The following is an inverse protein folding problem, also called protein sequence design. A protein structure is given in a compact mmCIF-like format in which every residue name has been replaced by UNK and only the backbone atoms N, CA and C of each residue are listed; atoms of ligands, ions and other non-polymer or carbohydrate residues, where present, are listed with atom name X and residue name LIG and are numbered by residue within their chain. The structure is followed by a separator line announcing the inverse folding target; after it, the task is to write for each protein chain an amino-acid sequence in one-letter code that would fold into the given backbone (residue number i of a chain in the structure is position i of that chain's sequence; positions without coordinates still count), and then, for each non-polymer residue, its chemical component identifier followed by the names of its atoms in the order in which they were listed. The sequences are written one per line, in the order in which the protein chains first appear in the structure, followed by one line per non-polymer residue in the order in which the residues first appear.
data_IF_528491549530
#
_entry.id   IF_528491549530
#
_cell.length_a   1.000
_cell.length_b   1.000
_cell.length_c   1.000
_cell.angle_alpha   90.00
_cell.angle_beta   90.00
_cell.angle_gamma   90.00
#
_symmetry.space_group_name_H-M   'P 1'
#
loop_
_entity.id
_entity.type
_entity.pdbx_description
1 polymer ?
#
# COMPACT_ATOMS: atom_id res chain seq x y z
N UNK A 1 54.39 -10.64 6.20
CA UNK A 1 53.71 -11.13 5.68
C UNK A 1 53.26 -12.43 6.38
N UNK A 2 51.66 -12.27 7.58
CA UNK A 2 51.03 -13.00 7.73
C UNK A 2 49.46 -14.09 7.54
N UNK A 3 49.83 -15.29 6.99
CA UNK A 3 48.71 -15.93 6.89
C UNK A 3 47.72 -15.50 7.81
N UNK A 4 46.48 -15.71 7.49
CA UNK A 4 45.23 -15.72 8.47
C UNK A 4 44.46 -17.18 8.01
N UNK A 5 44.51 -18.18 8.56
CA UNK A 5 43.45 -19.12 8.80
C UNK A 5 42.30 -18.94 8.87
N UNK A 6 41.57 -19.27 7.63
CA UNK A 6 39.88 -19.20 7.61
C UNK A 6 39.13 -20.44 8.48
N UNK A 7 38.20 -20.22 9.69
CA UNK A 7 37.43 -21.41 10.34
C UNK A 7 36.04 -21.48 9.63
N UNK A 8 35.82 -22.23 8.87
CA UNK A 8 34.81 -22.63 7.90
C UNK A 8 33.93 -23.29 9.25
N UNK A 9 32.59 -22.87 9.47
CA UNK A 9 31.82 -23.25 10.47
C UNK A 9 30.81 -24.46 9.16
N UNK A 10 30.29 -25.66 9.49
CA UNK A 10 29.62 -26.10 8.99
C UNK A 10 28.05 -25.55 8.95
N UNK A 11 27.26 -24.95 8.51
CA UNK A 11 25.59 -24.81 8.62
C UNK A 11 24.92 -25.98 8.23
N UNK A 12 24.22 -26.21 9.62
CA UNK A 12 23.35 -27.50 9.16
C UNK A 12 21.64 -27.02 8.54
N UNK A 13 21.48 -27.57 6.84
CA UNK A 13 20.34 -27.37 6.75
C UNK A 13 19.27 -28.69 7.23
N UNK A 14 18.24 -27.42 7.81
CA UNK A 14 17.32 -28.30 8.52
C UNK A 14 16.00 -27.61 7.31
N UNK A 15 15.69 -28.75 6.61
CA UNK A 15 14.90 -29.11 5.46
C UNK A 15 12.77 -29.50 6.62
N UNK A 16 12.54 -28.68 6.64
CA UNK A 16 11.14 -29.02 7.18
C UNK A 16 10.20 -29.17 6.30
N UNK A 17 9.54 -29.66 5.97
CA UNK A 17 8.37 -30.62 5.35
C UNK A 17 7.15 -30.09 6.22
N UNK A 18 6.41 -28.74 5.46
CA UNK A 18 4.86 -28.23 6.24
C UNK A 18 4.20 -29.47 4.96
N UNK A 19 3.81 -30.41 5.50
CA UNK A 19 2.76 -30.93 4.74
C UNK A 19 1.02 -30.01 4.83
N UNK A 20 0.98 -29.40 4.39
CA UNK A 20 -0.63 -28.81 4.53
C UNK A 20 -1.70 -29.50 3.59
N UNK A 21 -2.14 -30.03 4.30
CA UNK A 21 -3.57 -31.00 4.58
C UNK A 21 -4.45 -29.67 4.27
N UNK A 22 -5.43 -29.51 2.54
CA UNK A 22 -6.16 -28.66 2.49
C UNK A 22 -7.39 -29.56 2.06
N UNK A 23 -8.53 -29.41 2.97
CA UNK A 23 -9.72 -29.74 2.44
C UNK A 23 -10.61 -28.96 1.71
N UNK A 24 -10.91 -29.94 0.39
CA UNK A 24 -11.88 -28.91 -0.70
C UNK A 24 -13.38 -28.88 -0.04
N UNK A 25 -13.74 -27.99 0.00
CA UNK A 25 -15.45 -27.61 0.50
C UNK A 25 -15.93 -27.21 -1.09
N UNK A 26 -16.62 -28.26 -1.91
CA UNK A 26 -17.94 -27.99 -2.73
C UNK A 26 -18.88 -26.99 -2.03
N UNK A 27 -19.15 -26.20 -2.53
CA UNK A 27 -20.71 -25.34 -1.97
C UNK A 27 -21.03 -25.44 -3.22
N UNK A 28 -22.40 -26.48 -3.44
CA UNK A 28 -23.25 -26.53 -4.26
C UNK A 28 -24.24 -25.31 -4.51
N UNK A 29 -24.27 -24.26 -4.76
CA UNK A 29 -25.49 -22.82 -4.97
C UNK A 29 -26.52 -23.64 -6.26
N UNK A 30 -27.47 -23.63 -5.67
CA UNK A 30 -28.68 -23.92 -5.93
C UNK A 30 -29.34 -22.68 -6.86
N UNK A 31 -29.78 -22.84 -8.09
CA UNK A 31 -30.66 -21.63 -9.13
C UNK A 31 -31.90 -22.14 -7.80
N UNK A 32 -32.25 -20.78 -8.14
CA UNK A 32 -33.88 -20.52 -7.43
C UNK A 32 -34.44 -19.29 -7.98
N UNK A 33 -35.29 -19.36 -9.22
CA UNK A 33 -35.98 -18.36 -10.12
C UNK A 33 -37.61 -18.16 -9.16
N UNK A 34 -37.91 -17.33 -9.00
CA UNK A 34 -39.46 -16.33 -8.14
C UNK A 34 -39.42 -15.37 -8.93
N UNK A 35 -40.58 -15.49 -10.02
CA UNK A 35 -41.37 -14.47 -10.23
C UNK A 35 -41.72 -13.06 -10.00
N UNK A 36 -41.86 -12.41 -11.18
CA UNK A 36 -42.23 -11.36 -11.55
C UNK A 36 -44.01 -11.06 -11.02
N UNK A 37 -44.03 -10.50 -9.79
CA UNK A 37 -45.69 -10.21 -10.16
C UNK A 37 -46.13 -8.77 -9.92
N UNK A 38 -46.80 -7.94 -10.79
CA UNK A 38 -47.35 -6.60 -11.32
C UNK A 38 -48.61 -6.81 -10.75
N UNK A 39 -49.12 -5.61 -9.95
CA UNK A 39 -50.26 -5.20 -9.35
C UNK A 39 -50.07 -4.26 -8.30
N UNK A 40 -49.88 -2.89 -8.00
CA UNK A 40 -50.84 -1.60 -8.25
C UNK A 40 -51.79 -1.76 -7.83
N UNK A 41 -51.98 -0.42 -7.31
CA UNK A 41 -52.99 0.73 -6.25
C UNK A 41 -52.60 1.16 -4.69
N UNK A 42 -51.73 2.38 -4.96
CA UNK A 42 -53.01 3.60 -3.98
C UNK A 42 -53.36 3.25 -2.58
N UNK A 43 -52.52 3.61 -1.72
CA UNK A 43 -53.27 4.05 -0.77
C UNK A 43 -52.64 5.61 -0.17
N UNK A 44 -53.76 6.87 -0.45
CA UNK A 44 -53.28 7.66 0.10
C UNK A 44 -53.23 8.05 1.19
N UNK A 45 -52.71 9.47 1.75
CA UNK A 45 -53.03 10.48 2.61
C UNK A 45 -53.13 9.37 4.28
N UNK A 46 -52.26 9.06 4.61
CA UNK A 46 -51.86 9.52 6.48
C UNK A 46 -51.02 10.45 6.77
N UNK A 47 -51.53 11.50 6.85
CA UNK A 47 -50.31 12.36 7.61
C UNK A 47 -50.04 11.84 9.19
N UNK A 48 -48.83 10.97 9.47
CA UNK A 48 -48.55 10.84 10.48
C UNK A 48 -47.40 11.29 10.63
N UNK A 49 -47.40 12.86 11.23
CA UNK A 49 -46.09 13.56 12.25
C UNK A 49 -45.72 12.86 13.14
N UNK A 50 -44.80 12.97 13.71
CA UNK A 50 -43.80 11.94 14.89
C UNK A 50 -43.74 10.81 14.92
N UNK A 51 -42.22 10.70 13.95
CA UNK A 51 -41.29 10.36 15.05
C UNK A 51 -39.68 9.25 14.03
N UNK A 52 -39.13 10.61 13.62
CA UNK A 52 -37.48 10.08 13.05
C UNK A 52 -36.99 9.94 14.43
N UNK A 53 -36.58 8.30 13.75
CA UNK A 53 -35.67 8.02 14.93
C UNK A 53 -34.34 8.11 14.97
N UNK A 54 -33.93 8.41 15.94
CA UNK A 54 -32.32 8.62 16.48
C UNK A 54 -31.14 7.72 15.45
N UNK A 55 -30.91 8.38 14.25
CA UNK A 55 -29.81 7.65 13.39
C UNK A 55 -29.21 8.89 12.94
N UNK A 56 -28.75 9.68 14.08
CA UNK A 56 -27.70 10.46 14.04
C UNK A 56 -26.84 9.04 14.47
N UNK A 57 -26.67 8.56 13.62
CA UNK A 57 -25.22 7.45 13.71
C UNK A 57 -23.88 8.06 13.46
N UNK A 58 -23.56 8.67 14.98
CA UNK A 58 -22.79 9.55 14.95
C UNK A 58 -21.11 8.33 14.43
N UNK A 59 -21.27 8.33 13.01
CA UNK A 59 -20.04 8.20 12.83
C UNK A 59 -18.76 9.19 12.92
N UNK A 60 -18.20 8.49 14.67
CA UNK A 60 -17.11 9.25 14.81
C UNK A 60 -15.90 8.87 14.00
N UNK A 61 -16.49 9.25 12.62
CA UNK A 61 -14.75 9.23 11.74
C UNK A 61 -14.10 9.91 12.59
N UNK A 62 -12.76 9.01 13.23
CA UNK A 62 -11.88 9.49 13.93
C UNK A 62 -10.85 10.48 12.94
N UNK A 63 -11.69 11.86 13.17
CA UNK A 63 -11.02 12.90 12.22
C UNK A 63 -9.33 12.93 13.04
N UNK A 64 -8.78 12.61 12.70
CA UNK A 64 -7.02 12.68 12.47
C UNK A 64 -6.90 14.14 12.94
N UNK A 65 -6.36 14.39 13.99
CA UNK A 65 -6.06 16.01 14.04
C UNK A 65 -5.19 16.78 13.08
N UNK A 66 -4.90 16.47 11.74
CA UNK A 66 -4.26 16.67 10.99
C UNK A 66 -4.98 16.00 9.55
N UNK A 67 -5.18 16.62 8.71
CA UNK A 67 -6.14 15.85 7.25
C UNK A 67 -4.61 14.95 6.62
N UNK A 68 -4.19 14.08 6.14
CA UNK A 68 -3.58 13.20 5.05
C UNK A 68 -3.17 14.78 4.13
N UNK A 69 -1.87 15.01 4.07
CA UNK A 69 -1.64 15.42 2.52
C UNK A 69 -0.16 15.10 2.16
N UNK A 70 -0.49 13.64 1.29
CA UNK A 70 0.72 12.92 0.52
C UNK A 70 1.42 13.77 -0.16
N UNK A 71 1.18 14.50 -0.97
CA UNK A 71 2.12 14.92 -1.91
C UNK A 71 3.52 15.84 -0.85
N UNK A 72 2.69 16.62 -0.10
CA UNK A 72 3.86 17.23 0.69
C UNK A 72 4.89 16.26 2.10
N UNK A 73 3.95 15.42 2.53
CA UNK A 73 4.58 13.92 2.44
C UNK A 73 5.31 13.89 1.69
N UNK A 74 5.70 13.33 0.82
CA UNK A 74 6.45 13.20 -0.38
C UNK A 74 7.07 13.54 -0.54
N UNK A 75 7.51 15.43 -0.45
CA UNK A 75 8.39 16.29 -0.06
C UNK A 75 9.16 16.18 0.58
N UNK A 76 8.44 16.40 1.69
CA UNK A 76 9.10 16.53 3.26
C UNK A 76 10.32 15.35 3.41
N UNK A 77 10.02 14.13 3.30
CA UNK A 77 10.57 12.60 3.60
C UNK A 77 11.33 12.76 2.16
N UNK A 78 11.14 13.23 1.43
CA UNK A 78 12.28 13.20 0.09
C UNK A 78 13.60 14.12 0.45
N UNK A 79 13.06 15.08 1.24
CA UNK A 79 14.29 16.49 1.43
C UNK A 79 14.60 15.68 2.65
N UNK A 80 14.18 15.59 3.83
CA UNK A 80 15.02 15.20 5.30
C UNK A 80 15.90 13.07 4.69
N UNK A 81 15.18 12.82 3.19
CA UNK A 81 16.26 12.01 3.06
C UNK A 81 17.72 12.16 2.17
N UNK A 82 17.54 13.21 1.41
CA UNK A 82 18.20 13.82 0.90
C UNK A 82 19.65 15.15 1.98
N UNK A 83 18.80 15.23 3.03
CA UNK A 83 20.01 15.59 3.96
C UNK A 83 20.68 14.41 5.17
N UNK A 84 20.16 13.58 5.03
CA UNK A 84 20.66 12.19 5.50
C UNK A 84 21.50 11.59 4.91
N UNK A 85 21.04 11.75 3.70
CA UNK A 85 22.01 10.55 2.52
C UNK A 85 23.49 11.05 2.48
N UNK A 86 23.73 12.74 2.92
CA UNK A 86 25.07 13.34 2.66
C UNK A 86 25.58 13.03 4.27
N UNK A 87 25.35 12.17 5.12
CA UNK A 87 25.90 12.12 6.48
C UNK A 87 26.06 10.65 6.95
N UNK A 88 25.92 10.55 8.03
CA UNK A 88 25.76 8.89 8.73
C UNK A 88 25.47 8.38 8.75
N UNK A 89 23.62 8.70 8.37
CA UNK A 89 22.98 8.14 8.16
C UNK A 89 21.92 7.35 7.24
N UNK A 90 23.05 6.82 6.62
CA UNK A 90 22.18 6.05 5.31
C UNK A 90 21.29 5.27 5.08
N UNK A 91 21.28 4.70 6.09
CA UNK A 91 20.49 3.81 6.45
C UNK A 91 19.06 4.03 6.19
N UNK A 92 18.84 5.78 7.53
CA UNK A 92 17.51 5.91 7.28
C UNK A 92 17.15 6.61 6.38
N UNK A 93 18.16 7.37 5.82
CA UNK A 93 18.11 7.95 4.68
C UNK A 93 16.96 7.04 3.38
N UNK A 94 17.92 5.69 3.45
CA UNK A 94 17.14 4.39 2.48
C UNK A 94 15.91 4.60 2.90
N UNK A 95 15.81 4.28 4.02
CA UNK A 95 14.13 4.10 4.44
C UNK A 95 13.35 5.25 4.01
N UNK A 96 13.78 6.44 4.34
CA UNK A 96 12.76 7.34 4.02
C UNK A 96 12.68 7.97 2.67
N UNK A 97 13.01 7.91 1.70
CA UNK A 97 13.31 7.64 -0.02
C UNK A 97 12.59 6.78 0.03
N UNK A 98 12.01 5.52 0.25
CA UNK A 98 10.64 3.95 0.03
C UNK A 98 9.57 4.70 0.92
N UNK A 99 9.73 6.00 1.42
CA UNK A 99 8.32 6.46 2.37
C UNK A 99 7.80 7.29 1.32
N UNK A 100 9.05 8.23 1.10
CA UNK A 100 8.46 9.70 0.01
C UNK A 100 8.06 9.24 -1.40
N UNK A 101 8.66 7.67 -1.87
CA UNK A 101 7.99 7.27 -2.92
C UNK A 101 6.90 6.37 -2.98
N UNK A 102 6.52 6.14 -1.58
CA UNK A 102 5.15 4.77 -1.51
C UNK A 102 4.28 6.40 -1.36
N UNK A 103 4.44 7.95 -0.67
CA UNK A 103 4.11 8.93 -0.70
C UNK A 103 3.39 9.64 -1.79
N UNK A 104 4.21 9.29 -3.11
CA UNK A 104 3.72 10.13 -4.14
C UNK A 104 3.01 8.79 -4.93
N UNK A 105 3.42 7.84 -4.70
CA UNK A 105 2.85 6.59 -5.74
C UNK A 105 1.22 6.70 -5.35
N UNK A 106 0.62 7.31 -3.87
CA UNK A 106 -0.32 7.21 -3.24
C UNK A 106 -0.71 7.96 -3.59
N UNK A 107 -0.24 9.39 -3.69
CA UNK A 107 -1.02 10.60 -4.20
C UNK A 107 -1.68 10.85 -5.95
N UNK A 108 -0.74 10.16 -6.55
CA UNK A 108 -0.67 9.30 -8.39
C UNK A 108 -2.05 8.72 -8.25
N UNK A 109 -2.45 7.84 -7.14
CA UNK A 109 -3.65 6.85 -6.94
C UNK A 109 -4.37 7.62 -6.90
N UNK A 110 -4.52 8.85 -5.85
CA UNK A 110 -5.79 9.50 -5.98
C UNK A 110 -5.85 10.23 -6.89
N UNK A 111 -5.09 10.52 -7.98
CA UNK A 111 -5.12 11.45 -8.95
C UNK A 111 -5.92 10.89 -10.45
N UNK A 112 -5.40 9.10 -10.01
CA UNK A 112 -5.95 8.03 -10.80
C UNK A 112 -7.38 8.22 -10.66
N UNK A 113 -8.13 8.57 -9.52
CA UNK A 113 -9.73 8.22 -8.76
C UNK A 113 -10.00 6.81 -7.81
N UNK A 114 -8.41 6.09 -7.98
CA UNK A 114 -7.88 5.41 -6.59
C UNK A 114 -8.59 5.88 -5.42
N UNK A 115 -9.10 5.70 -4.34
CA UNK A 115 -9.85 6.70 -3.55
C UNK A 115 -9.80 5.63 -2.24
N UNK A 116 -9.10 5.87 -1.15
CA UNK A 116 -8.96 4.57 -0.05
C UNK A 116 -10.17 4.37 0.73
N UNK A 117 -10.51 3.17 0.72
CA UNK A 117 -12.06 2.30 1.05
C UNK A 117 -12.22 2.59 2.20
N UNK A 118 -13.60 2.30 2.65
CA UNK A 118 -14.09 2.77 4.19
C UNK A 118 -13.18 1.73 5.21
N UNK A 119 -13.33 2.43 6.33
CA UNK A 119 -12.16 1.59 7.25
C UNK A 119 -12.58 0.21 7.47
N UNK A 120 -13.99 -0.30 7.17
CA UNK A 120 -14.44 -1.98 7.69
C UNK A 120 -13.85 -2.66 6.38
N UNK A 121 -13.13 -2.13 5.03
CA UNK A 121 -12.64 -2.99 4.15
C UNK A 121 -11.44 -2.99 4.06
N UNK A 122 -10.26 -1.79 4.89
CA UNK A 122 -9.39 -1.57 4.58
C UNK A 122 -8.28 -2.69 4.63
N UNK A 123 -8.59 -4.03 4.92
CA UNK A 123 -7.67 -4.75 5.05
C UNK A 123 -7.27 -5.37 3.70
N UNK A 124 -7.79 -5.09 2.96
CA UNK A 124 -7.53 -5.66 1.47
C UNK A 124 -7.51 -4.45 0.57
N UNK A 125 -7.39 -3.13 1.17
CA UNK A 125 -7.48 -1.81 0.28
C UNK A 125 -5.66 -1.45 -0.12
N UNK A 126 -5.07 -1.50 -1.69
CA UNK A 126 -4.15 -1.43 -1.55
C UNK A 126 -3.90 -0.22 -1.18
N UNK A 127 -4.29 0.88 -0.79
CA UNK A 127 -4.41 2.25 -0.39
C UNK A 127 -3.40 2.37 1.21
N UNK A 128 -3.43 0.87 1.47
CA UNK A 128 -2.63 1.19 2.90
C UNK A 128 -1.47 0.00 3.06
N UNK A 129 -1.01 -0.47 2.03
CA UNK A 129 -0.38 -1.54 1.68
C UNK A 129 1.10 -0.22 1.36
N UNK A 130 2.22 -1.31 1.57
CA UNK A 130 3.64 -1.03 1.32
C UNK A 130 4.37 -1.74 0.35
N UNK A 131 5.36 -1.31 -0.09
CA UNK A 131 6.32 -2.14 -1.13
C UNK A 131 6.70 -3.06 -0.73
N UNK A 132 6.89 -4.41 -1.12
CA UNK A 132 6.51 -4.41 -2.60
C UNK A 132 4.79 -4.97 -2.88
N UNK A 133 4.09 -5.04 -1.80
CA UNK A 133 3.19 -5.16 -1.88
C UNK A 133 1.81 -4.47 -2.69
N UNK A 134 1.89 -3.42 -2.14
CA UNK A 134 1.75 -1.84 -2.84
C UNK A 134 1.48 -2.61 -4.64
N UNK A 135 2.55 -2.93 -5.44
CA UNK A 135 3.02 -3.17 -6.28
C UNK A 135 2.58 -3.58 -7.29
N UNK A 136 2.14 -5.16 -6.44
CA UNK A 136 1.48 -6.27 -6.70
C UNK A 136 0.04 -6.08 -7.07
N UNK A 137 -0.82 -5.43 -5.70
CA UNK A 137 -2.09 -5.04 -6.01
C UNK A 137 -2.35 -3.93 -7.20
N UNK A 138 -1.45 -3.09 -7.33
CA UNK A 138 -1.85 -1.99 -8.25
C UNK A 138 -1.67 -3.09 -9.81
N UNK A 139 -0.42 -3.57 -9.88
CA UNK A 139 -0.52 -3.77 -11.38
C UNK A 139 -1.77 -4.31 -11.89
N UNK A 140 -2.65 -5.11 -10.85
CA UNK A 140 -4.14 -5.78 -10.78
C UNK A 140 -5.24 -4.93 -11.37
N UNK A 141 -5.15 -3.89 -10.74
CA UNK A 141 -6.07 -2.85 -10.40
C UNK A 141 -6.35 -1.91 -11.69
N UNK A 142 -4.69 -1.43 -11.81
CA UNK A 142 -4.67 -0.68 -12.91
C UNK A 142 -5.01 -0.87 -14.71
N UNK A 143 -5.60 0.37 -14.68
CA UNK A 143 -6.75 0.41 -16.41
C UNK A 143 -6.78 1.22 -16.77
N UNK A 144 -6.44 1.47 -18.38
CA UNK A 144 -6.84 2.87 -18.89
C UNK A 144 -5.89 3.99 -18.73
N UNK A 145 -5.95 5.53 -19.23
CA UNK A 145 -5.10 6.13 -19.78
C UNK A 145 -4.64 7.28 -18.51
N UNK A 146 -5.36 7.31 -17.49
CA UNK A 146 -5.14 8.22 -16.05
C UNK A 146 -4.52 7.74 -15.74
N UNK A 147 -3.95 6.35 -15.63
CA UNK A 147 -3.20 5.19 -14.65
C UNK A 147 -1.92 5.51 -15.31
N UNK A 148 -1.48 6.04 -16.59
CA UNK A 148 -0.50 6.17 -17.33
C UNK A 148 0.75 6.66 -16.52
N UNK A 149 1.20 7.63 -15.94
CA UNK A 149 2.18 8.46 -14.85
C UNK A 149 2.70 6.62 -13.74
N UNK A 150 1.40 6.37 -13.49
CA UNK A 150 1.36 5.68 -12.12
C UNK A 150 2.04 3.87 -12.97
N UNK A 151 1.19 3.70 -13.91
CA UNK A 151 2.21 2.67 -15.07
C UNK A 151 3.33 2.14 -14.94
N UNK A 152 4.15 3.46 -15.52
CA UNK A 152 5.74 4.05 -15.62
C UNK A 152 6.56 3.20 -14.07
N UNK A 153 5.63 3.11 -13.27
CA UNK A 153 6.30 2.78 -11.55
C UNK A 153 6.18 1.44 -11.08
N UNK A 154 5.01 1.15 -11.41
CA UNK A 154 4.39 -0.04 -11.02
C UNK A 154 5.02 -1.32 -11.87
N UNK A 155 4.79 -1.38 -13.14
CA UNK A 155 5.59 -2.21 -14.44
C UNK A 155 6.99 -2.18 -14.32
N UNK A 156 7.81 -1.48 -13.99
CA UNK A 156 9.10 -1.53 -13.38
C UNK A 156 9.32 -3.05 -11.96
N UNK A 157 9.78 -3.54 -12.50
CA UNK A 157 10.33 -4.63 -11.52
C UNK A 157 11.17 -4.34 -10.51
N UNK A 158 12.54 -3.28 -10.68
CA UNK A 158 13.27 -2.34 -10.26
C UNK A 158 12.65 -1.66 -9.39
N UNK A 159 11.51 -0.90 -9.54
CA UNK A 159 11.26 -0.13 -8.91
C UNK A 159 11.16 -0.52 -7.36
N UNK A 160 11.93 0.30 -6.35
CA UNK A 160 11.62 0.18 -4.99
C UNK A 160 11.95 -1.37 -5.18
N UNK A 161 13.09 -2.28 -5.51
CA UNK A 161 13.30 -3.30 -5.40
C UNK A 161 14.35 -3.31 -4.18
N UNK A 162 13.91 -4.57 -3.11
CA UNK A 162 14.77 -4.42 -1.92
C UNK A 162 14.45 -4.02 -0.96
N UNK A 163 13.39 -2.91 -0.76
CA UNK A 163 12.59 -1.82 0.03
C UNK A 163 11.46 -2.15 0.43
N UNK A 164 11.71 -2.57 2.02
CA UNK A 164 10.58 -2.89 2.89
C UNK A 164 10.81 -1.88 4.15
N UNK A 165 9.35 -1.52 4.77
CA UNK A 165 9.46 -0.84 5.82
C UNK A 165 9.70 -1.63 7.02
N UNK A 166 10.69 -3.23 7.04
CA UNK A 166 10.99 -4.10 8.04
C UNK A 166 12.51 -3.59 8.46
N UNK A 167 13.31 -2.75 6.86
CA UNK A 167 14.24 -2.60 7.31
C UNK A 167 14.62 -1.31 8.78
N UNK A 168 13.57 -0.79 9.42
CA UNK A 168 13.27 -0.03 10.17
C UNK A 168 14.02 -0.80 11.53
N UNK A 169 13.72 -2.26 11.24
CA UNK A 169 14.19 -2.76 12.48
C UNK A 169 15.92 -3.60 12.11
N UNK A 170 16.16 -3.87 10.73
CA UNK A 170 17.36 -4.37 10.46
C UNK A 170 18.52 -3.48 11.14
N UNK A 171 19.70 -4.35 10.87
CA UNK A 171 20.72 -3.63 11.23
C UNK A 171 21.12 -2.79 10.39
N UNK A 172 21.69 -1.80 10.51
CA UNK A 172 22.04 -0.61 9.27
C UNK A 172 22.92 -0.86 8.21
N UNK A 173 24.13 -2.08 8.98
CA UNK A 173 25.23 -2.71 7.84
C UNK A 173 24.67 -3.42 6.72
N UNK A 174 23.04 -4.27 7.19
CA UNK A 174 22.68 -4.85 5.80
C UNK A 174 22.15 -4.19 4.32
N UNK A 175 21.79 -2.78 4.78
CA UNK A 175 21.10 -1.95 3.68
C UNK A 175 22.73 -1.39 2.72
N UNK A 176 22.78 -2.50 1.76
CA UNK A 176 23.82 -2.11 0.54
C UNK A 176 23.48 -0.20 0.07
N UNK A 177 24.61 -0.04 -0.26
CA UNK A 177 24.76 1.39 -0.77
C UNK A 177 23.97 1.60 -1.78
N UNK A 178 24.30 0.51 -2.62
CA UNK A 178 23.74 0.65 -4.39
C UNK A 178 22.33 0.60 -4.47
N UNK A 179 21.43 0.31 -2.79
CA UNK A 179 20.41 0.27 -3.14
C UNK A 179 19.80 1.60 -2.81
N UNK A 180 20.28 2.26 -1.83
CA UNK A 180 20.42 3.55 -1.25
C UNK A 180 20.18 4.54 -2.65
N UNK A 181 21.33 4.54 -3.15
CA UNK A 181 21.78 5.37 -4.80
C UNK A 181 20.50 4.83 -5.39
N UNK A 182 20.07 3.65 -5.28
CA UNK A 182 18.52 3.40 -6.19
C UNK A 182 17.37 3.78 -5.91
N UNK A 183 16.99 3.65 -4.61
CA UNK A 183 15.77 4.23 -4.28
C UNK A 183 16.23 5.56 -4.30
N UNK A 184 16.93 6.45 -3.84
CA UNK A 184 16.80 8.02 -4.06
C UNK A 184 16.84 8.40 -5.53
N UNK A 185 17.10 7.90 -6.27
CA UNK A 185 16.66 8.37 -7.50
C UNK A 185 15.25 7.78 -7.90
N UNK A 186 15.02 6.53 -7.93
CA UNK A 186 13.45 6.61 -8.08
C UNK A 186 12.58 7.29 -7.32
N UNK A 187 12.82 7.21 -5.85
CA UNK A 187 12.35 8.73 -5.00
C UNK A 187 11.90 9.84 -5.89
N UNK A 188 13.39 10.27 -6.02
CA UNK A 188 13.00 11.48 -6.93
C UNK A 188 12.36 12.03 -8.39
N UNK A 189 12.29 10.24 -8.99
CA UNK A 189 11.14 10.32 -10.08
C UNK A 189 10.14 10.15 -9.78
N UNK A 190 9.84 9.51 -8.71
CA UNK A 190 7.86 9.49 -8.36
C UNK A 190 7.95 10.92 -8.04
N UNK A 191 8.61 11.59 -6.80
CA UNK A 191 8.06 13.10 -6.41
C UNK A 191 7.84 14.09 -7.73
N UNK A 192 8.88 14.02 -9.02
CA UNK A 192 8.42 14.72 -9.88
C UNK A 192 7.32 14.02 -10.54
N UNK A 193 7.35 13.05 -10.59
CA UNK A 193 5.88 12.78 -11.46
C UNK A 193 4.44 12.95 -11.15
N UNK A 194 4.39 12.94 -9.07
CA UNK A 194 3.06 13.47 -8.94
C UNK A 194 3.16 14.96 -8.98
N UNK A 195 1.79 15.28 -10.04
CA UNK A 195 1.62 16.11 -10.67
C UNK A 195 1.34 17.60 -9.20
N UNK A 196 1.80 18.86 -10.05
CA UNK A 196 1.85 19.95 -9.12
C UNK A 196 0.43 20.56 -9.19
#
# INVERSE_FOLDING_TARGET
MPTSTSCEQPYAKITIFLRVSVPTVFVHMKCGAYCLSVRQLACSLMQVSSLEPCKLLCSKVLLMAFPPNLQRSAHRHLEAAEELSSGSRTDVAGYLYGIAAECAVKAMMIDAGIRPLEPSERRNDPFYLHFPELRTQLRDTLSGRRSSPLLKFIDSDRFMSNWSTLMRYSHGSEIQPQWVKSWAEQARQAVAAMGT
#
